data_IF_710832236733
#
_entry.id   IF_710832236733
#
_cell.length_a   1.000
_cell.length_b   1.000
_cell.length_c   1.000
_cell.angle_alpha   90.00
_cell.angle_beta   90.00
_cell.angle_gamma   90.00
#
_symmetry.space_group_name_H-M   'P 1'
#
loop_
_entity.id
_entity.type
_entity.pdbx_description
1 polymer ?
#
# COMPACT_ATOMS: atom_id res chain seq x y z
N UNK A 1 20.60 28.36 27.54
CA UNK A 1 19.15 28.32 28.15
C UNK A 1 18.92 27.27 26.59
N UNK A 2 19.25 25.98 26.96
CA UNK A 2 18.62 25.00 28.11
C UNK A 2 17.75 24.42 27.29
N UNK A 3 18.13 23.19 26.11
CA UNK A 3 17.13 22.05 25.89
C UNK A 3 15.81 21.52 26.57
N UNK A 4 14.81 22.36 26.59
CA UNK A 4 13.14 21.82 27.14
C UNK A 4 12.44 21.65 25.37
N UNK A 5 12.89 20.86 24.76
CA UNK A 5 11.42 20.50 23.96
C UNK A 5 11.50 19.20 23.30
N UNK A 6 11.91 18.19 23.64
CA UNK A 6 12.76 17.07 22.95
C UNK A 6 11.40 16.38 23.78
N UNK A 7 10.71 16.54 24.60
CA UNK A 7 9.79 15.67 25.40
C UNK A 7 8.55 15.33 25.29
N UNK A 8 8.00 16.10 24.02
CA UNK A 8 6.25 16.21 23.27
C UNK A 8 6.80 15.67 22.05
N UNK A 9 5.85 14.64 21.98
CA UNK A 9 5.74 13.56 20.83
C UNK A 9 5.82 12.35 20.57
N UNK A 10 6.22 11.59 21.54
CA UNK A 10 6.04 9.92 21.15
C UNK A 10 4.68 9.54 21.75
N UNK A 11 3.44 10.47 21.22
CA UNK A 11 2.65 9.66 21.36
C UNK A 11 2.15 8.48 21.25
N UNK A 12 2.24 7.22 22.10
CA UNK A 12 2.14 6.28 21.56
C UNK A 12 1.05 5.99 20.70
N UNK A 13 1.27 5.01 19.47
CA UNK A 13 0.93 4.29 18.53
C UNK A 13 -0.86 3.88 18.50
N UNK A 14 -2.08 4.46 18.87
CA UNK A 14 -3.01 4.32 19.51
C UNK A 14 -3.67 3.68 18.18
N UNK A 15 -4.22 1.98 17.96
CA UNK A 15 -5.18 1.59 17.35
C UNK A 15 -6.30 2.05 17.42
N UNK A 16 -7.44 1.99 16.32
CA UNK A 16 -8.62 1.94 16.45
C UNK A 16 -8.91 0.50 17.44
N UNK A 17 -10.38 0.73 17.26
CA UNK A 17 -10.58 -0.58 18.08
C UNK A 17 -10.68 -1.72 17.49
N UNK A 18 -10.46 -3.13 17.72
CA UNK A 18 -9.98 -4.84 17.08
C UNK A 18 -11.67 -4.42 15.84
N UNK A 19 -12.64 -4.32 16.83
CA UNK A 19 -13.90 -4.35 16.12
C UNK A 19 -13.81 -3.26 14.64
N UNK A 20 -13.80 -2.17 14.87
CA UNK A 20 -13.50 -1.34 13.53
C UNK A 20 -12.88 -1.96 12.68
N UNK A 21 -11.21 -2.46 13.16
CA UNK A 21 -10.77 -2.63 12.26
C UNK A 21 -11.00 -3.99 11.44
N UNK A 22 -11.95 -4.92 11.87
CA UNK A 22 -12.52 -6.01 11.49
C UNK A 22 -13.60 -5.64 10.76
N UNK A 23 -14.79 -4.59 10.92
CA UNK A 23 -15.07 -4.04 9.66
C UNK A 23 -14.88 -3.87 8.78
N UNK A 24 -13.59 -3.07 8.72
CA UNK A 24 -13.18 -2.43 7.66
C UNK A 24 -12.66 -3.34 6.96
N UNK A 25 -11.94 -4.59 7.61
CA UNK A 25 -11.60 -5.48 6.47
C UNK A 25 -12.39 -6.62 6.18
N UNK A 26 -13.70 -6.96 6.66
CA UNK A 26 -14.65 -6.97 5.82
C UNK A 26 -15.25 -6.41 4.74
N UNK A 27 -15.73 -5.13 4.77
CA UNK A 27 -15.70 -4.71 3.48
C UNK A 27 -14.68 -4.64 2.51
N UNK A 28 -13.49 -4.50 2.68
CA UNK A 28 -12.52 -4.89 2.05
C UNK A 28 -12.51 -6.39 1.04
N UNK A 29 -12.90 -7.40 2.14
CA UNK A 29 -12.96 -8.77 1.88
C UNK A 29 -14.08 -8.62 0.54
N UNK A 30 -15.12 -8.10 0.52
CA UNK A 30 -16.40 -8.18 -0.18
C UNK A 30 -15.77 -7.46 -1.19
N UNK A 31 -15.48 -6.41 -1.32
CA UNK A 31 -14.81 -5.55 -2.22
C UNK A 31 -13.84 -6.41 -3.38
N UNK A 32 -13.09 -7.16 -2.96
CA UNK A 32 -11.96 -7.43 -3.38
C UNK A 32 -12.07 -9.23 -3.72
N UNK A 33 -13.73 -9.99 -2.85
CA UNK A 33 -14.20 -11.03 -3.88
C UNK A 33 -14.85 -10.35 -5.10
N UNK A 34 -15.65 -9.50 -4.94
CA UNK A 34 -16.39 -9.29 -6.17
C UNK A 34 -15.31 -8.72 -7.49
N UNK A 35 -14.30 -7.95 -7.12
CA UNK A 35 -12.90 -8.05 -7.95
C UNK A 35 -12.41 -9.14 -9.06
N UNK A 36 -12.51 -10.30 -7.65
CA UNK A 36 -12.14 -11.38 -8.37
C UNK A 36 -12.95 -11.91 -9.45
N UNK A 37 -13.98 -12.45 -8.93
CA UNK A 37 -15.32 -12.64 -10.01
C UNK A 37 -15.24 -11.57 -11.22
N UNK A 38 -15.47 -10.63 -11.21
CA UNK A 38 -15.53 -9.11 -12.69
C UNK A 38 -13.94 -9.09 -13.40
N UNK A 39 -12.43 -10.16 -12.42
CA UNK A 39 -11.35 -9.48 -13.14
C UNK A 39 -12.03 -11.15 -14.06
N UNK A 40 -12.26 -12.40 -13.56
CA UNK A 40 -11.98 -13.48 -14.33
C UNK A 40 -13.07 -13.89 -15.18
N UNK A 41 -14.27 -12.79 -15.14
CA UNK A 41 -15.33 -12.44 -16.30
C UNK A 41 -14.73 -11.83 -17.26
N UNK A 42 -13.49 -10.77 -17.06
CA UNK A 42 -12.87 -9.74 -18.06
C UNK A 42 -11.76 -10.89 -18.87
N UNK A 43 -11.07 -11.58 -18.32
CA UNK A 43 -10.34 -12.44 -18.97
C UNK A 43 -10.86 -14.12 -19.32
N UNK A 44 -12.33 -14.31 -18.81
CA UNK A 44 -12.60 -15.22 -19.62
C UNK A 44 -13.23 -15.14 -20.79
N UNK A 45 -13.07 -13.52 -21.36
CA UNK A 45 -14.08 -12.99 -22.77
C UNK A 45 -12.36 -13.65 -23.66
N UNK A 46 -11.73 -14.38 -23.40
CA UNK A 46 -10.52 -14.60 -24.35
C UNK A 46 -10.60 -15.92 -24.56
N UNK A 47 -11.99 -16.85 -24.05
CA UNK A 47 -12.18 -18.70 -23.80
C UNK A 47 -13.71 -18.17 -24.64
N UNK A 48 -14.12 -19.35 -25.33
CA UNK A 48 -15.93 -19.63 -25.44
C UNK A 48 -16.63 -19.32 -24.45
N UNK A 49 -17.41 -18.75 -23.97
CA UNK A 49 -18.14 -18.20 -23.11
C UNK A 49 -19.20 -19.33 -23.33
N UNK A 50 -19.38 -20.50 -21.89
CA UNK A 50 -20.51 -21.33 -21.87
C UNK A 50 -21.91 -20.58 -21.31
N UNK A 51 -22.80 -20.87 -21.90
CA UNK A 51 -24.12 -19.98 -21.35
C UNK A 51 -24.28 -20.49 -20.25
N UNK A 52 -23.84 -21.53 -19.31
CA UNK A 52 -23.89 -21.77 -17.92
C UNK A 52 -22.96 -21.07 -17.17
N UNK A 53 -22.05 -20.39 -17.57
CA UNK A 53 -21.31 -20.03 -16.46
C UNK A 53 -21.41 -18.75 -16.27
N UNK A 54 -22.83 -17.96 -16.98
CA UNK A 54 -22.49 -16.16 -16.68
C UNK A 54 -23.94 -16.50 -15.71
N UNK A 55 -24.95 -17.27 -15.12
CA UNK A 55 -26.53 -17.43 -14.00
C UNK A 55 -25.49 -17.63 -13.05
N UNK A 56 -24.90 -18.68 -12.85
CA UNK A 56 -23.48 -18.90 -11.62
C UNK A 56 -23.30 -17.57 -10.90
N UNK A 57 -22.40 -16.93 -11.39
CA UNK A 57 -21.60 -15.89 -11.79
C UNK A 57 -22.40 -14.45 -11.16
N UNK A 58 -23.61 -14.52 -11.74
CA UNK A 58 -24.75 -13.61 -11.67
C UNK A 58 -24.84 -13.37 -10.13
N UNK A 59 -25.58 -14.71 -9.72
CA UNK A 59 -26.16 -15.29 -8.55
C UNK A 59 -25.10 -14.62 -7.34
N UNK A 60 -23.77 -15.51 -7.29
CA UNK A 60 -22.70 -14.98 -6.82
C UNK A 60 -22.14 -13.28 -6.39
N UNK A 61 -22.31 -13.08 -7.73
CA UNK A 61 -22.36 -11.44 -7.59
C UNK A 61 -23.39 -10.88 -6.85
N UNK A 62 -25.03 -10.99 -6.99
CA UNK A 62 -25.91 -10.62 -6.13
C UNK A 62 -25.36 -10.91 -4.64
N UNK A 63 -25.17 -12.28 -4.27
CA UNK A 63 -25.29 -13.05 -3.28
C UNK A 63 -24.25 -12.35 -2.18
N UNK A 64 -22.90 -11.84 -2.87
CA UNK A 64 -21.79 -10.70 -2.29
C UNK A 64 -22.75 -9.62 -1.85
N UNK A 65 -23.78 -9.07 -2.89
CA UNK A 65 -24.24 -7.39 -2.75
C UNK A 65 -25.21 -7.53 -1.26
N UNK A 66 -25.65 -9.12 -1.18
CA UNK A 66 -27.17 -9.07 -0.88
C UNK A 66 -26.31 -9.42 0.91
N UNK A 67 -25.45 -9.79 1.14
CA UNK A 67 -24.45 -10.44 2.33
C UNK A 67 -23.73 -9.16 2.66
N UNK A 68 -23.94 -8.15 2.08
CA UNK A 68 -23.06 -6.74 2.60
C UNK A 68 -24.48 -5.87 3.43
N UNK A 69 -25.50 -5.81 2.83
CA UNK A 69 -26.86 -5.43 3.43
C UNK A 69 -27.28 -6.34 4.78
N UNK A 70 -27.71 -7.51 4.28
CA UNK A 70 -28.12 -8.68 5.48
C UNK A 70 -26.96 -8.65 6.93
N UNK A 71 -26.04 -8.57 6.28
CA UNK A 71 -24.59 -8.32 7.41
C UNK A 71 -24.62 -6.92 8.42
N UNK A 72 -25.25 -6.06 7.94
CA UNK A 72 -25.13 -4.82 8.59
C UNK A 72 -23.80 -3.62 8.11
N UNK A 73 -22.79 -5.19 7.27
CA UNK A 73 -21.36 -3.94 6.93
C UNK A 73 -21.62 -2.66 6.02
N UNK A 74 -22.58 -2.50 5.12
CA UNK A 74 -22.95 -1.23 4.31
C UNK A 74 -23.20 0.32 5.01
N UNK A 75 -23.32 0.06 6.57
CA UNK A 75 -23.18 1.34 7.24
C UNK A 75 -21.37 1.14 7.55
N UNK A 76 -20.85 0.86 7.02
CA UNK A 76 -19.08 0.84 7.23
C UNK A 76 -18.72 1.21 5.87
N UNK A 77 -18.95 0.61 4.73
CA UNK A 77 -18.80 1.06 3.34
C UNK A 77 -18.70 2.18 2.80
N UNK A 78 -17.21 2.24 2.45
CA UNK A 78 -17.31 3.74 1.29
C UNK A 78 -18.28 4.29 0.49
N UNK A 79 -18.82 4.94 0.34
CA UNK A 79 -20.07 5.36 -0.88
C UNK A 79 -19.41 4.94 -2.58
N UNK A 80 -18.31 4.71 -2.52
CA UNK A 80 -17.78 4.27 -3.71
C UNK A 80 -18.06 2.91 -4.04
N UNK A 81 -17.40 2.17 -2.52
CA UNK A 81 -17.20 0.47 -2.62
C UNK A 81 -18.79 0.14 -2.53
N UNK A 82 -19.81 0.88 -2.04
CA UNK A 82 -21.35 0.71 -1.97
C UNK A 82 -21.71 0.74 -3.67
N UNK A 83 -21.23 1.63 -4.03
CA UNK A 83 -22.20 1.92 -5.60
C UNK A 83 -21.45 0.79 -6.63
N UNK A 84 -19.84 0.73 -6.36
CA UNK A 84 -19.63 -0.23 -7.47
C UNK A 84 -20.17 -1.89 -6.89
N UNK A 85 -20.34 -2.39 -5.48
CA UNK A 85 -20.85 -3.76 -5.07
C UNK A 85 -22.16 -3.83 -6.00
N UNK A 86 -23.12 -2.52 -5.81
CA UNK A 86 -24.33 -2.53 -6.60
C UNK A 86 -24.09 -2.36 -7.99
N UNK A 87 -23.08 -2.11 -8.34
CA UNK A 87 -23.26 -2.48 -10.38
C UNK A 87 -23.53 -3.94 -10.45
N UNK A 88 -24.25 -4.09 -11.82
CA UNK A 88 -24.49 -5.17 -12.34
C UNK A 88 -23.67 -6.21 -12.94
N UNK A 89 -23.24 -7.43 -12.79
CA UNK A 89 -22.32 -8.08 -13.45
C UNK A 89 -21.47 -7.35 -14.24
N UNK A 90 -20.41 -7.25 -14.85
CA UNK A 90 -19.65 -7.11 -16.13
C UNK A 90 -20.04 -5.56 -16.66
N UNK A 91 -20.30 -4.76 -15.00
CA UNK A 91 -20.32 -3.18 -15.90
C UNK A 91 -19.50 -2.72 -15.16
N UNK A 92 -18.57 -3.04 -14.90
CA UNK A 92 -17.02 -2.69 -13.97
C UNK A 92 -16.74 -1.50 -15.18
N UNK A 93 -15.90 -0.71 -14.63
CA UNK A 93 -15.19 0.52 -15.62
C UNK A 93 -13.62 -0.04 -15.17
N UNK A 94 -12.97 0.67 -15.81
CA UNK A 94 -11.26 0.98 -15.73
C UNK A 94 -11.12 0.87 -14.17
N UNK A 95 -11.37 2.41 -14.18
CA UNK A 95 -11.58 2.83 -12.27
C UNK A 95 -11.65 1.75 -11.66
N UNK A 96 -12.78 0.88 -11.65
CA UNK A 96 -13.12 -0.11 -10.80
C UNK A 96 -12.38 -0.99 -10.13
N UNK A 97 -11.58 -1.28 -10.97
CA UNK A 97 -10.34 -2.71 -11.51
C UNK A 97 -9.03 -2.11 -10.28
N UNK A 98 -9.22 -0.79 -9.62
CA UNK A 98 -8.35 -0.62 -9.24
C UNK A 98 -8.40 -0.73 -7.50
N UNK A 99 -9.45 -1.16 -7.41
CA UNK A 99 -9.62 -1.90 -6.15
C UNK A 99 -8.69 -2.98 -5.53
N UNK A 100 -8.62 -3.74 -7.21
CA UNK A 100 -7.46 -4.65 -6.62
C UNK A 100 -6.04 -4.50 -5.92
N UNK A 101 -5.68 -3.13 -6.18
CA UNK A 101 -4.83 -2.35 -4.95
C UNK A 101 -4.96 -2.84 -3.19
N UNK A 102 -6.01 -3.28 -2.85
CA UNK A 102 -6.25 -2.85 -1.55
C UNK A 102 -6.08 -4.09 -0.62
N UNK A 103 -5.70 -5.43 -2.05
CA UNK A 103 -5.21 -6.94 -1.26
C UNK A 103 -4.38 -6.06 -0.02
N UNK A 104 -3.27 -5.73 -0.29
CA UNK A 104 -1.85 -5.29 1.08
C UNK A 104 -2.79 -3.97 1.74
N UNK A 105 -4.14 -3.53 2.12
CA UNK A 105 -4.47 -2.88 3.06
C UNK A 105 -5.15 -4.37 3.63
N UNK A 106 -6.07 -4.65 3.50
CA UNK A 106 -6.30 -6.36 3.35
C UNK A 106 -5.60 -6.70 4.40
N UNK A 107 -4.27 -7.61 3.84
CA UNK A 107 -3.23 -8.03 4.71
C UNK A 107 -2.77 -7.30 6.12
N UNK A 108 -2.24 -5.89 5.89
CA UNK A 108 -2.03 -5.26 6.92
C UNK A 108 -3.18 -4.98 7.94
N UNK A 109 -4.61 -5.04 7.81
CA UNK A 109 -5.39 -4.92 8.50
C UNK A 109 -6.01 -6.37 9.14
N UNK A 110 -5.30 -7.16 8.23
CA UNK A 110 -5.59 -8.94 9.07
C UNK A 110 -4.46 -9.45 9.89
N UNK A 111 -3.63 -8.82 9.57
CA UNK A 111 -2.33 -8.78 10.33
C UNK A 111 -2.58 -8.30 11.53
N UNK A 112 -3.00 -6.34 11.90
CA UNK A 112 -3.34 -6.01 13.00
C UNK A 112 -4.46 -6.63 13.88
N UNK A 113 -5.57 -7.59 13.30
CA UNK A 113 -6.49 -8.36 13.43
C UNK A 113 -5.77 -9.83 14.46
N UNK A 114 -4.36 -10.18 13.74
CA UNK A 114 -3.79 -11.16 14.27
C UNK A 114 -4.02 -12.26 13.57
N UNK A 115 -4.74 -12.12 12.32
CA UNK A 115 -5.08 -13.68 11.56
C UNK A 115 -3.92 -13.28 10.42
N UNK A 116 -3.20 -12.88 10.37
CA UNK A 116 -1.86 -13.02 9.30
C UNK A 116 -0.76 -12.45 10.76
N UNK A 117 0.20 -13.44 10.45
CA UNK A 117 1.54 -13.49 11.04
C UNK A 117 2.42 -12.59 10.86
N UNK A 118 2.68 -12.12 9.67
CA UNK A 118 3.83 -11.59 9.54
C UNK A 118 3.06 -10.98 8.03
N UNK A 119 3.79 -9.53 7.83
CA UNK A 119 4.02 -8.35 6.71
C UNK A 119 4.95 -8.84 5.70
N UNK A 120 4.97 -9.07 4.58
CA UNK A 120 5.56 -9.50 3.82
C UNK A 120 6.37 -8.52 3.41
N UNK A 121 8.20 -8.63 2.95
CA UNK A 121 8.41 -7.84 2.39
C UNK A 121 8.09 -6.74 1.50
N UNK A 122 8.31 -5.59 1.15
CA UNK A 122 7.70 -4.49 0.18
C UNK A 122 7.72 -4.60 -1.15
N UNK A 123 8.46 -5.55 -1.64
CA UNK A 123 8.33 -6.19 -2.58
C UNK A 123 7.63 -7.58 -3.02
N UNK A 124 7.43 -7.71 -2.28
CA UNK A 124 6.28 -8.98 -2.44
C UNK A 124 5.01 -8.71 -1.58
N UNK A 125 3.82 -9.66 -2.55
CA UNK A 125 2.70 -9.28 -2.02
C UNK A 125 1.68 -9.96 -0.85
N UNK A 126 1.23 -9.96 -0.13
CA UNK A 126 0.37 -11.22 0.41
C UNK A 126 -0.18 -11.93 -0.40
N UNK A 127 -0.12 -13.22 0.38
CA UNK A 127 -0.92 -14.58 -0.34
C UNK A 127 -2.34 -14.03 -0.66
N UNK A 128 -3.14 -13.86 -1.19
CA UNK A 128 -4.47 -13.33 -1.28
C UNK A 128 -5.29 -14.92 -1.16
N UNK A 129 -5.01 -16.36 -1.26
CA UNK A 129 -5.29 -16.82 -0.56
C UNK A 129 -5.42 -17.40 0.64
N UNK A 130 -4.30 -17.35 1.38
CA UNK A 130 -4.43 -17.22 2.75
C UNK A 130 -4.95 -16.12 2.86
N UNK A 131 -4.86 -15.14 2.67
CA UNK A 131 -5.90 -13.61 3.08
C UNK A 131 -7.28 -14.03 3.62
N UNK A 132 -7.60 -15.05 2.44
CA UNK A 132 -9.27 -15.23 2.11
C UNK A 132 -9.54 -16.86 3.48
N UNK A 133 -8.80 -17.61 3.16
CA UNK A 133 -8.54 -18.25 4.58
C UNK A 133 -8.46 -17.96 5.72
N UNK A 134 -7.79 -16.83 5.90
CA UNK A 134 -7.63 -16.58 7.50
C UNK A 134 -8.78 -15.85 8.00
N UNK A 135 -9.16 -14.90 7.28
CA UNK A 135 -10.43 -14.63 8.01
C UNK A 135 -11.70 -15.30 7.94
N UNK A 136 -11.72 -16.00 7.28
CA UNK A 136 -12.90 -17.06 7.29
C UNK A 136 -14.39 -16.63 6.87
N UNK A 137 -14.11 -15.17 6.02
CA UNK A 137 -15.75 -15.15 5.42
C UNK A 137 -15.64 -15.83 4.04
N UNK A 138 -16.96 -16.39 3.98
CA UNK A 138 -17.16 -16.19 2.62
C UNK A 138 -18.22 -15.29 2.56
N UNK A 139 -17.90 -14.86 1.23
CA UNK A 139 -18.08 -13.29 0.62
C UNK A 139 -19.89 -13.47 0.36
N UNK A 140 -20.53 -14.07 0.27
CA UNK A 140 -21.79 -14.72 -0.35
C UNK A 140 -23.02 -15.72 0.76
N UNK A 141 -21.98 -15.37 2.20
CA UNK A 141 -23.15 -15.73 2.91
C UNK A 141 -22.66 -14.68 4.50
N UNK A 142 -23.48 -14.09 4.96
CA UNK A 142 -23.62 -13.00 5.55
C UNK A 142 -23.39 -13.76 7.19
N UNK A 143 -23.67 -14.55 7.39
CA UNK A 143 -23.32 -15.22 8.73
C UNK A 143 -21.74 -15.64 8.95
N UNK A 144 -21.17 -15.68 8.01
CA UNK A 144 -19.81 -15.88 8.39
C UNK A 144 -19.40 -14.42 8.90
N UNK A 145 -19.73 -13.36 7.87
CA UNK A 145 -19.39 -11.88 8.60
C UNK A 145 -19.45 -11.55 9.71
N UNK A 146 -20.72 -11.89 10.42
CA UNK A 146 -20.90 -11.73 11.65
C UNK A 146 -20.01 -12.33 12.81
N UNK A 147 -20.20 -13.70 12.26
CA UNK A 147 -19.14 -14.47 12.89
C UNK A 147 -17.54 -13.79 13.33
N UNK A 148 -17.04 -13.43 12.10
CA UNK A 148 -16.01 -12.45 12.14
C UNK A 148 -15.70 -11.45 13.00
N UNK A 149 -16.94 -10.69 12.75
CA UNK A 149 -16.60 -9.26 13.61
C UNK A 149 -16.76 -9.85 14.70
N UNK A 150 -18.12 -10.18 15.05
CA UNK A 150 -18.01 -10.52 16.54
C UNK A 150 -17.08 -11.68 17.52
N UNK A 151 -16.03 -12.06 16.79
CA UNK A 151 -14.94 -12.59 17.13
C UNK A 151 -13.78 -11.37 17.45
N UNK A 152 -14.46 -10.18 16.88
CA UNK A 152 -13.62 -8.72 17.99
C UNK A 152 -14.25 -8.29 18.63
N UNK A 153 -15.46 -8.16 19.12
CA UNK A 153 -16.79 -7.40 19.94
C UNK A 153 -16.51 -8.47 21.44
N UNK A 154 -15.77 -9.41 21.58
CA UNK A 154 -16.06 -9.99 23.35
C UNK A 154 -14.71 -9.54 23.71
N UNK A 155 -15.09 -8.60 24.99
CA UNK A 155 -13.81 -8.09 26.15
C UNK A 155 -12.92 -8.93 26.21
N UNK A 156 -12.95 -10.24 25.84
CA UNK A 156 -11.68 -11.54 26.14
C UNK A 156 -10.40 -11.30 25.10
N UNK A 157 -10.98 -10.09 23.96
CA UNK A 157 -9.83 -10.37 23.26
C UNK A 157 -9.35 -9.01 23.64
N UNK A 158 -8.49 -9.12 24.66
CA UNK A 158 -6.87 -8.27 24.38
C UNK A 158 -6.10 -8.85 23.69
N UNK A 159 -6.06 -8.10 22.35
CA UNK A 159 -5.23 -8.25 21.46
C UNK A 159 -3.90 -7.19 21.75
N UNK A 160 -3.17 -7.84 22.83
CA UNK A 160 -1.38 -7.39 22.67
C UNK A 160 -1.06 -7.17 22.15
N UNK A 161 -1.00 -6.16 21.07
CA UNK A 161 0.01 -5.84 19.80
C UNK A 161 1.50 -5.25 20.85
N UNK A 162 2.47 -6.20 19.95
CA UNK A 162 4.08 -5.20 20.57
C UNK A 162 3.77 -4.55 20.16
N UNK A 163 4.10 -3.23 20.83
CA UNK A 163 3.88 -2.00 20.56
C UNK A 163 5.49 -1.62 19.63
N UNK A 164 6.61 -2.15 20.22
CA UNK A 164 7.76 -2.48 18.61
C UNK A 164 7.51 -2.70 17.68
N UNK A 165 6.85 -3.87 17.55
CA UNK A 165 6.82 -4.63 16.58
C UNK A 165 5.71 -3.76 15.40
N UNK A 166 4.79 -3.01 15.89
CA UNK A 166 3.94 -2.11 15.58
C UNK A 166 4.54 -0.71 14.40
N UNK A 167 5.08 -0.35 15.63
CA UNK A 167 6.24 0.85 15.45
C UNK A 167 7.01 0.58 14.34
N UNK A 168 7.98 -0.59 14.24
CA UNK A 168 9.05 -0.96 13.42
C UNK A 168 7.84 -1.21 11.83
N UNK A 169 6.83 -1.87 11.68
CA UNK A 169 5.72 -2.41 11.17
C UNK A 169 5.72 -0.45 10.16
N UNK A 170 5.01 0.26 11.42
CA UNK A 170 4.82 1.52 10.39
C UNK A 170 6.09 2.55 10.00
N UNK A 171 7.26 2.19 10.77
CA UNK A 171 8.10 3.25 9.84
C UNK A 171 8.56 2.69 8.90
N UNK A 172 9.05 0.96 8.07
CA UNK A 172 8.77 0.42 7.33
C UNK A 172 8.34 0.70 6.39
N UNK A 173 7.01 0.78 6.53
CA UNK A 173 5.86 1.14 5.84
C UNK A 173 6.05 3.05 4.88
N UNK A 174 6.31 3.74 6.13
CA UNK A 174 6.88 4.78 5.58
C UNK A 174 7.89 5.29 4.61
N UNK A 175 9.43 4.67 5.30
CA UNK A 175 10.23 4.55 4.02
C UNK A 175 9.73 4.16 2.80
N UNK A 176 9.39 2.67 2.66
CA UNK A 176 9.16 2.40 1.27
C UNK A 176 7.94 3.17 0.70
N UNK A 177 6.92 3.76 1.16
CA UNK A 177 6.26 4.89 0.13
C UNK A 177 6.59 6.48 0.26
N UNK A 178 7.80 6.50 0.97
CA UNK A 178 8.93 7.64 1.06
C UNK A 178 9.70 7.69 -0.19
N UNK A 179 10.45 6.10 -0.76
CA UNK A 179 11.22 5.83 -1.41
C UNK A 179 10.32 5.85 -2.56
N UNK A 180 8.92 5.44 -2.75
CA UNK A 180 7.78 5.20 -3.83
C UNK A 180 7.95 6.46 -4.19
N UNK A 181 7.77 7.76 -3.71
CA UNK A 181 7.23 8.93 -3.95
C UNK A 181 8.71 9.71 -4.60
N UNK A 182 9.79 9.90 -4.06
CA UNK A 182 11.15 9.70 -4.34
C UNK A 182 10.95 9.38 -5.77
N UNK A 183 10.94 8.22 -6.31
CA UNK A 183 11.12 8.24 -7.66
C UNK A 183 9.88 8.54 -8.66
N UNK A 184 9.16 9.41 -8.22
CA UNK A 184 8.28 9.89 -9.68
C UNK A 184 9.06 11.23 -9.58
N UNK A 185 9.45 11.98 -8.32
CA UNK A 185 9.94 12.97 -8.56
C UNK A 185 11.33 13.10 -8.48
N UNK A 186 12.36 11.94 -8.89
CA UNK A 186 13.55 11.36 -10.25
C UNK A 186 12.85 11.49 -11.14
N UNK A 187 11.42 11.01 -11.51
CA UNK A 187 11.52 10.59 -13.00
C UNK A 187 10.94 12.17 -13.69
N UNK A 188 10.18 13.22 -13.01
CA UNK A 188 9.92 14.57 -13.38
C UNK A 188 10.73 15.34 -13.84
N UNK A 189 11.96 15.47 -12.67
CA UNK A 189 13.42 15.73 -12.63
C UNK A 189 13.98 15.06 -14.16
N UNK A 190 14.04 14.32 -14.36
CA UNK A 190 14.52 13.17 -15.79
C UNK A 190 13.89 13.91 -17.01
N UNK A 191 12.52 14.03 -16.98
CA UNK A 191 11.57 14.23 -18.41
C UNK A 191 12.07 15.55 -18.12
N UNK A 192 12.08 16.60 -17.43
CA UNK A 192 12.06 17.81 -17.38
C UNK A 192 13.77 18.25 -18.39
N UNK A 193 14.51 17.18 -17.89
CA UNK A 193 15.69 17.56 -18.06
C UNK A 193 16.34 17.12 -19.50
N UNK A 194 15.29 16.20 -19.94
CA UNK A 194 15.33 15.77 -20.99
C UNK A 194 14.31 16.56 -22.12
N UNK A 195 13.55 17.32 -21.28
CA UNK A 195 12.97 18.54 -22.62
C UNK A 195 13.57 19.14 -23.26
N UNK A 196 13.86 19.41 -24.52
CA UNK A 196 14.21 20.87 -25.17
C UNK A 196 13.80 22.12 -24.92
N UNK A 197 13.50 22.08 -23.24
CA UNK A 197 13.46 23.84 -22.80
C UNK A 197 14.49 24.66 -22.85
N UNK A 198 14.40 25.72 -23.77
CA UNK A 198 15.48 26.68 -23.97
C UNK A 198 15.65 26.90 -22.35
N UNK A 199 16.58 27.34 -21.72
CA UNK A 199 16.87 27.67 -20.21
C UNK A 199 16.75 29.65 -20.54
N UNK A 200 15.09 29.95 -19.85
CA UNK A 200 15.10 31.51 -19.60
C UNK A 200 16.37 32.27 -18.46
N UNK A 201 17.02 32.58 -19.35
CA UNK A 201 18.90 33.02 -18.47
C UNK A 201 18.26 33.83 -17.12
N UNK A 202 18.47 33.49 -16.35
CA UNK A 202 18.98 34.00 -15.10
C UNK A 202 20.86 33.35 -14.69
N UNK A 203 21.42 34.15 -14.32
CA UNK A 203 23.22 33.43 -14.33
C UNK A 203 23.38 32.88 -12.94
N UNK A 204 22.05 33.11 -11.74
CA UNK A 204 22.29 31.79 -10.65
C UNK A 204 21.67 30.56 -10.32
N UNK A 205 20.86 30.53 -11.72
CA UNK A 205 20.28 28.59 -11.27
C UNK A 205 21.09 27.69 -12.01
N UNK A 206 21.37 26.84 -11.57
CA UNK A 206 21.76 25.18 -12.19
C UNK A 206 20.66 24.85 -13.39
N UNK A 207 21.22 24.49 -14.49
CA UNK A 207 20.55 24.88 -15.66
C UNK A 207 19.38 23.47 -15.66
N UNK A 208 18.72 22.55 -14.39
CA UNK A 208 18.24 21.65 -14.28
C UNK A 208 17.01 22.99 -13.66
N UNK A 209 17.57 23.71 -12.65
CA UNK A 209 16.56 24.21 -11.73
C UNK A 209 16.04 25.85 -12.95
N UNK A 210 16.56 25.64 -13.83
CA UNK A 210 16.09 26.68 -14.77
C UNK A 210 14.84 26.08 -15.53
N UNK A 211 15.34 25.13 -16.04
CA UNK A 211 14.00 24.27 -16.81
C UNK A 211 13.25 24.20 -15.98
N UNK A 212 13.40 23.32 -14.43
CA UNK A 212 11.83 23.66 -13.59
C UNK A 212 11.48 24.66 -13.76
N UNK A 213 11.76 26.08 -13.56
CA UNK A 213 11.47 27.31 -13.58
C UNK A 213 10.24 27.65 -14.63
N UNK A 214 10.61 27.01 -16.01
CA UNK A 214 9.87 26.88 -17.19
C UNK A 214 8.79 26.58 -17.42
N UNK A 215 8.89 25.39 -15.97
CA UNK A 215 7.43 24.49 -16.76
C UNK A 215 6.75 24.94 -14.91
N UNK A 216 6.74 26.15 -14.60
CA UNK A 216 6.11 26.54 -13.54
C UNK A 216 5.91 25.70 -12.16
N UNK A 217 6.97 24.75 -12.26
CA UNK A 217 7.27 23.92 -10.49
C UNK A 217 7.22 25.15 -9.31
N UNK A 218 6.71 25.00 -8.60
CA UNK A 218 6.94 25.80 -6.92
C UNK A 218 8.29 25.44 -6.90
N UNK A 219 8.69 26.40 -5.91
CA UNK A 219 10.61 26.46 -5.59
C UNK A 219 10.73 25.90 -4.66
N UNK A 220 9.64 24.90 -3.57
CA UNK A 220 10.19 23.93 -3.13
C UNK A 220 10.03 22.35 -3.31
N UNK A 221 9.26 22.01 -4.31
CA UNK A 221 9.34 20.89 -5.36
C UNK A 221 11.24 21.10 -6.15
N UNK A 222 11.36 22.29 -6.39
CA UNK A 222 12.51 22.28 -7.21
C UNK A 222 13.77 21.73 -6.98
N UNK A 223 13.93 22.04 -5.13
CA UNK A 223 15.02 22.26 -4.44
C UNK A 223 14.83 20.48 -4.10
N UNK A 224 13.37 20.03 -3.33
CA UNK A 224 13.68 18.79 -3.37
C UNK A 224 14.19 17.75 -4.50
N UNK A 225 13.47 18.21 -5.51
CA UNK A 225 14.04 17.34 -6.77
C UNK A 225 15.52 17.41 -7.12
N UNK A 226 16.27 18.31 -7.05
CA UNK A 226 17.48 18.65 -7.16
C UNK A 226 18.43 18.11 -6.01
N UNK A 227 17.98 17.54 -4.57
CA UNK A 227 18.51 16.83 -3.62
C UNK A 227 18.54 15.37 -4.07
N UNK A 228 17.48 14.93 -4.54
CA UNK A 228 16.95 13.61 -3.89
C UNK A 228 18.23 12.26 -4.68
N UNK A 229 19.16 12.75 -5.78
CA UNK A 229 20.20 12.10 -6.20
C UNK A 229 20.83 12.19 -4.74
N UNK A 230 21.23 13.00 -3.75
CA UNK A 230 21.96 12.83 -2.38
C UNK A 230 21.32 12.12 -1.27
N UNK A 231 19.85 12.74 -1.88
CA UNK A 231 19.26 12.14 -0.08
C UNK A 231 18.61 10.93 -0.31
N UNK A 232 18.58 9.77 -1.85
CA UNK A 232 18.60 8.47 -1.23
C UNK A 232 19.38 7.92 -0.64
N UNK A 233 20.90 8.20 -0.96
CA UNK A 233 22.23 7.25 -0.70
C UNK A 233 21.42 7.48 1.21
N UNK A 234 21.39 8.49 1.44
CA UNK A 234 21.62 9.14 2.64
C UNK A 234 20.08 8.37 3.74
N UNK A 235 19.23 8.24 3.31
CA UNK A 235 17.85 7.35 2.88
C UNK A 235 17.95 6.05 3.43
N UNK A 236 18.90 5.35 2.33
CA UNK A 236 18.88 4.05 2.05
C UNK A 236 19.54 3.82 3.50
N UNK A 237 20.87 4.02 3.45
CA UNK A 237 21.57 4.00 4.70
C UNK A 237 21.40 4.04 5.76
N UNK A 238 20.59 5.42 6.28
CA UNK A 238 19.94 5.21 7.68
C UNK A 238 18.96 4.59 7.93
N UNK A 239 18.35 4.05 6.95
CA UNK A 239 17.01 2.98 7.08
C UNK A 239 17.41 1.49 6.88
N UNK A 240 18.89 1.51 6.99
CA UNK A 240 19.80 -0.15 6.96
C UNK A 240 20.32 0.17 8.36
N UNK A 241 20.60 0.94 8.83
CA UNK A 241 21.36 1.37 9.88
C UNK A 241 20.29 1.12 11.56
N UNK A 242 18.94 1.34 11.00
CA UNK A 242 18.03 1.53 12.03
C UNK A 242 17.17 0.01 11.76
N UNK A 243 17.67 -1.09 11.08
CA UNK A 243 16.90 -2.23 10.60
C UNK A 243 15.37 -2.17 9.63
N UNK A 244 14.93 -0.63 9.44
CA UNK A 244 14.20 -0.35 8.76
C UNK A 244 13.71 -1.45 6.88
N UNK A 245 14.78 -1.28 6.61
CA UNK A 245 15.16 -2.36 5.67
C UNK A 245 16.06 -3.44 5.45
N UNK A 246 15.90 -4.20 4.84
CA UNK A 246 16.91 -5.36 4.65
C UNK A 246 18.38 -5.18 4.27
N UNK A 247 18.43 -4.54 2.92
CA UNK A 247 19.67 -4.55 2.20
C UNK A 247 19.82 -3.16 1.65
N UNK A 248 21.07 -2.41 0.99
CA UNK A 248 21.39 -1.13 0.50
C UNK A 248 21.59 -1.64 -0.85
N UNK A 249 21.84 -1.41 -1.88
CA UNK A 249 22.35 -1.86 -3.19
C UNK A 249 22.44 -0.82 -3.62
N UNK A 250 23.46 -0.63 -4.78
CA UNK A 250 23.90 0.87 -5.24
C UNK A 250 23.26 2.42 -4.66
N UNK A 251 23.55 2.68 -3.20
CA UNK A 251 22.94 3.31 -2.37
C UNK A 251 21.31 3.92 -2.61
N UNK A 252 20.91 2.83 -3.04
CA UNK A 252 19.99 2.57 -2.72
C UNK A 252 18.75 1.60 -1.54
N UNK A 253 17.57 1.12 -1.65
CA UNK A 253 16.73 0.35 -1.34
C UNK A 253 16.90 -0.84 -1.93
N UNK A 254 17.51 -1.97 -1.49
CA UNK A 254 17.87 -3.05 -2.06
C UNK A 254 16.62 -4.08 -2.14
N UNK A 255 16.58 -4.56 -3.27
CA UNK A 255 15.02 -5.40 -3.44
C UNK A 255 15.71 -6.56 -3.84
N UNK A 256 15.47 -7.69 -3.30
CA UNK A 256 15.66 -9.07 -3.74
C UNK A 256 14.80 -9.87 -4.96
N UNK A 257 15.56 -10.13 -6.19
CA UNK A 257 14.88 -10.43 -7.01
C UNK A 257 15.10 -11.80 -7.48
N UNK A 258 13.98 -12.75 -7.94
CA UNK A 258 14.47 -13.85 -8.56
C UNK A 258 14.95 -14.00 -9.20
N UNK A 259 16.15 -14.42 -10.09
CA UNK A 259 17.12 -14.80 -11.12
C UNK A 259 15.97 -16.45 -12.51
N UNK A 260 15.74 -15.47 -13.16
CA UNK A 260 15.42 -16.55 -14.02
C UNK A 260 15.85 -17.21 -14.91
N UNK A 261 16.88 -18.16 -14.10
CA UNK A 261 17.41 -19.28 -14.85
C UNK A 261 16.97 -19.90 -15.74
N UNK A 262 18.15 -20.47 -17.42
CA UNK A 262 17.95 -20.91 -18.07
C UNK A 262 17.08 -22.31 -18.26
N UNK A 263 15.63 -22.77 -17.53
CA UNK A 263 15.39 -23.75 -17.90
C UNK A 263 16.19 -25.67 -17.66
N UNK A 264 16.75 -25.34 -16.60
CA UNK A 264 17.11 -27.23 -15.62
C UNK A 264 17.24 -27.04 -14.45
N UNK A 265 17.09 -25.79 -13.48
CA UNK A 265 17.31 -26.53 -11.70
C UNK A 265 16.06 -26.55 -11.04
N UNK A 266 16.30 -27.58 -9.99
CA UNK A 266 15.29 -27.91 -9.19
C UNK A 266 14.94 -26.74 -8.60
N UNK A 267 13.46 -25.81 -8.04
CA UNK A 267 13.03 -25.05 -7.56
C UNK A 267 13.60 -24.50 -5.98
N UNK A 268 14.29 -25.55 -5.45
CA UNK A 268 15.27 -25.28 -3.88
C UNK A 268 16.62 -24.79 -4.52
N UNK A 269 16.55 -24.41 -5.51
CA UNK A 269 18.24 -23.98 -5.97
C UNK A 269 17.77 -22.44 -6.54
N UNK A 270 16.90 -21.53 -6.39
CA UNK A 270 16.57 -20.34 -7.07
C UNK A 270 17.64 -19.56 -6.63
N UNK A 271 18.58 -18.98 -7.45
CA UNK A 271 19.26 -18.02 -7.25
C UNK A 271 18.49 -16.61 -6.85
N UNK A 272 18.89 -16.02 -6.05
CA UNK A 272 17.93 -14.37 -5.81
C UNK A 272 19.16 -13.85 -6.08
N UNK A 273 19.34 -12.80 -6.36
CA UNK A 273 19.92 -11.27 -6.99
C UNK A 273 19.55 -10.15 -5.89
N UNK A 274 20.11 -8.63 -5.47
CA UNK A 274 20.04 -8.00 -4.39
C UNK A 274 20.00 -7.10 -5.89
N UNK A 275 18.83 -6.23 -6.12
CA UNK A 275 19.29 -4.91 -7.12
C UNK A 275 18.54 -3.58 -6.28
N UNK A 276 19.25 -2.46 -7.01
CA UNK A 276 18.37 -1.16 -6.36
C UNK A 276 17.24 -1.00 -6.89
N UNK A 277 16.65 -0.15 -6.54
CA UNK A 277 14.95 0.32 -6.13
C UNK A 277 14.94 0.79 -7.89
N UNK A 278 15.71 1.88 -7.77
CA UNK A 278 16.21 2.25 -8.95
C UNK A 278 16.09 1.52 -10.63
N UNK A 279 16.57 0.69 -10.37
CA UNK A 279 16.80 0.08 -11.38
C UNK A 279 15.60 -1.07 -11.75
N UNK A 280 14.75 -1.08 -11.16
CA UNK A 280 13.44 -2.24 -11.97
C UNK A 280 12.50 -1.18 -12.72
N UNK A 281 12.04 -2.01 -13.80
CA UNK A 281 11.34 -1.47 -14.51
C UNK A 281 10.03 -1.12 -14.07
N UNK A 282 9.35 0.50 -15.21
CA UNK A 282 8.15 1.07 -14.72
C UNK A 282 6.91 0.32 -13.75
N UNK A 283 6.93 -0.89 -14.64
CA UNK A 283 5.79 -1.82 -13.99
C UNK A 283 5.85 -2.07 -12.82
N UNK A 284 7.18 -2.66 -12.47
CA UNK A 284 7.64 -3.20 -11.33
C UNK A 284 7.80 -1.48 -10.01
N UNK A 285 8.03 -0.87 -10.88
CA UNK A 285 8.27 0.43 -10.06
C UNK A 285 6.42 0.87 -9.63
N UNK A 286 5.94 0.39 -10.19
CA UNK A 286 4.25 1.05 -10.25
C UNK A 286 3.60 -0.01 -9.41
N UNK A 287 3.86 -1.45 -9.14
CA UNK A 287 3.73 -2.33 -8.44
C UNK A 287 4.02 -2.14 -7.46
N UNK A 288 5.43 -1.66 -6.59
CA UNK A 288 5.80 -1.52 -5.34
C UNK A 288 4.91 -0.16 -4.93
N UNK A 289 5.20 0.59 -5.54
CA UNK A 289 4.51 1.89 -5.11
C UNK A 289 3.15 1.42 -4.71
N UNK A 290 2.45 0.64 -5.25
CA UNK A 290 0.71 0.82 -4.98
C UNK A 290 0.69 -0.37 -3.76
N UNK A 291 1.58 -1.59 -3.68
CA UNK A 291 2.46 -1.75 -2.59
C UNK A 291 2.33 -0.80 -1.29
N UNK A 292 3.19 -0.08 -1.40
CA UNK A 292 3.93 1.10 -0.36
C UNK A 292 2.80 2.13 0.02
N UNK A 293 2.03 2.71 -0.67
CA UNK A 293 0.63 3.19 -0.73
C UNK A 293 -0.49 2.59 0.18
N UNK A 294 -1.14 1.47 -0.13
CA UNK A 294 -1.88 0.64 -0.07
C UNK A 294 -2.17 -0.11 1.80
N UNK A 295 -0.24 -0.37 2.16
CA UNK A 295 -0.29 -0.99 3.05
C UNK A 295 0.18 0.55 4.00
N UNK A 296 0.69 1.68 3.47
CA UNK A 296 0.81 2.73 4.21
C UNK A 296 -1.11 3.27 4.82
N UNK A 297 -2.15 2.92 3.55
CA UNK A 297 -3.26 3.78 4.17
C UNK A 297 -3.66 2.86 5.11
N UNK A 298 -3.90 1.68 5.14
CA UNK A 298 -4.07 0.68 6.06
C UNK A 298 -3.63 1.45 7.42
N UNK A 299 -2.28 1.24 7.72
CA UNK A 299 -1.50 1.80 8.73
C UNK A 299 -2.22 2.91 9.40
N UNK A 300 -1.98 3.98 8.33
CA UNK A 300 -2.56 5.34 8.57
C UNK A 300 -4.55 5.38 9.38
N UNK A 301 -4.89 4.80 8.38
CA UNK A 301 -6.67 4.61 8.90
C UNK A 301 -6.21 3.85 10.41
N UNK A 302 -6.06 2.58 10.44
CA UNK A 302 -5.68 2.04 11.82
C UNK A 302 -5.28 2.75 13.17
N UNK A 303 -4.63 4.17 12.61
CA UNK A 303 -3.93 4.82 13.72
C UNK A 303 -4.45 6.22 13.90
N UNK A 304 -6.11 6.22 12.97
CA UNK A 304 -6.27 7.42 13.36
C UNK A 304 -5.69 8.91 12.72
N UNK A 305 -5.23 8.41 11.96
CA UNK A 305 -4.20 9.56 10.94
C UNK A 305 -5.55 10.25 9.43
N UNK A 306 -6.08 9.31 9.05
CA UNK A 306 -7.24 9.74 8.40
C UNK A 306 -8.70 9.04 9.04
N UNK A 307 -9.09 9.91 9.23
CA UNK A 307 -10.86 9.49 9.91
C UNK A 307 -11.86 8.61 9.00
N UNK A 308 -11.64 8.56 7.37
CA UNK A 308 -12.17 8.05 6.82
C UNK A 308 -11.65 7.15 5.35
N UNK A 309 -11.78 6.05 5.00
CA UNK A 309 -11.10 5.18 4.53
C UNK A 309 -11.57 6.21 2.73
N UNK A 310 -10.23 6.44 2.31
CA UNK A 310 -9.72 7.16 1.27
C UNK A 310 -8.71 7.49 0.62
N UNK A 311 -8.72 6.66 -0.65
CA UNK A 311 -6.97 6.43 -0.86
C UNK A 311 -6.48 8.09 -1.34
N UNK A 312 -7.50 8.50 -2.13
CA UNK A 312 -6.47 10.04 -2.21
C UNK A 312 -6.52 11.14 -0.97
N UNK A 313 -6.98 10.97 0.29
CA UNK A 313 -6.70 11.67 1.29
C UNK A 313 -5.02 10.65 1.82
N UNK A 314 -4.75 9.50 1.56
CA UNK A 314 -2.90 9.21 1.63
C UNK A 314 -2.03 9.83 0.88
N UNK A 315 -2.65 10.97 -0.28
CA UNK A 315 -1.60 11.62 -1.04
C UNK A 315 -1.29 13.03 -0.10
N UNK A 316 -2.51 13.62 0.44
CA UNK A 316 -1.93 14.50 1.51
C UNK A 316 -1.89 14.21 2.85
N UNK A 317 -1.39 13.02 2.92
CA UNK A 317 -0.46 12.74 4.14
C UNK A 317 1.14 12.51 4.10
N UNK A 318 1.94 13.27 4.97
CA UNK A 318 3.29 13.28 5.07
C UNK A 318 4.14 11.96 5.49
N UNK A 319 3.33 11.68 6.68
CA UNK A 319 3.80 11.05 7.62
C UNK A 319 2.88 10.52 8.91
N UNK A 320 2.65 9.55 9.34
CA UNK A 320 2.42 8.65 10.14
C UNK A 320 2.73 8.87 11.99
N UNK A 321 4.29 8.99 11.57
CA UNK A 321 4.95 9.64 12.86
C UNK A 321 5.33 11.10 12.26
N UNK A 322 5.51 12.38 13.33
CA UNK A 322 6.01 13.43 12.95
C UNK A 322 7.42 13.39 12.75
N UNK A 323 8.09 12.31 13.22
CA UNK A 323 9.55 12.29 13.48
C UNK A 323 9.41 10.78 12.65
N UNK A 324 9.71 10.89 11.00
CA UNK A 324 9.80 10.04 10.42
C UNK A 324 10.90 9.02 11.01
N UNK A 325 11.19 8.01 10.78
CA UNK A 325 12.31 7.07 10.88
C UNK A 325 13.66 7.50 10.26
N UNK A 326 13.15 7.72 9.03
CA UNK A 326 14.71 7.99 7.97
C UNK A 326 15.26 9.18 8.80
N UNK A 327 14.51 10.35 9.39
CA UNK A 327 15.02 11.69 9.88
C UNK A 327 15.40 11.80 10.90
N UNK A 328 14.99 10.94 11.98
CA UNK A 328 15.16 11.01 13.09
C UNK A 328 16.92 10.73 13.72
N UNK A 329 17.24 11.92 14.40
CA UNK A 329 18.52 11.78 14.71
C UNK A 329 19.49 11.07 15.17
N UNK A 330 20.10 9.87 14.50
CA UNK A 330 21.07 9.27 15.34
C UNK A 330 21.14 9.44 17.14
N UNK A 331 20.65 8.59 18.27
CA UNK A 331 21.10 8.57 19.71
C UNK A 331 22.45 8.65 19.22
N UNK A 332 23.63 9.85 18.92
CA UNK A 332 25.09 9.85 19.81
C UNK A 332 25.26 9.44 20.98
#
# INVERSE_FOLDING_TARGET
MAFRTTAILRQGLKLRPPFELALRSSCLQLVLARWGLETAALMGLRGEQTANDDDRKVRAVEAITTAMYESGLDDHATSAEKSMLDKPYRTWEYSDYAYGDHWEALGVLQWLLGRQHAIPTYYSSFDRARLFQNSGIMPADPSTIEKFVDSFMSSQIHQTFDKQQLQRAVDTSEAWLWRARAQVLLGLRDEISRADAKPSGDAQDSPLEAKLRAQNIPHSLRKMAADMPKTIPLAAQRAHEKGIIGEVEGGDFGIVVEMKEDNAVPTEQRRTATVPYSSLDPDHLDALRKIAESRFLAFAWALGKIDKWCPEKTAELVSINPMSALWTPGEN
#
